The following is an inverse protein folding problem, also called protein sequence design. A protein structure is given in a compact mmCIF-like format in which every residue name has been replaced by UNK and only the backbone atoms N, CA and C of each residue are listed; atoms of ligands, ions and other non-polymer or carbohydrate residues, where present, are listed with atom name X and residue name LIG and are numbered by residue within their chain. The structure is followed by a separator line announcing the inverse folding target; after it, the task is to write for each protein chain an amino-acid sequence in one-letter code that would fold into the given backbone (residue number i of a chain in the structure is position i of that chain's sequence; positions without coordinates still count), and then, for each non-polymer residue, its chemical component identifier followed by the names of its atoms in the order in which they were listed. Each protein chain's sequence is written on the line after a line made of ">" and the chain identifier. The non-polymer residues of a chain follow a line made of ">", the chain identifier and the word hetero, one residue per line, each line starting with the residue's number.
data_IF_019832736813
#
_entry.id   IF_019832736813
#
_cell.length_a   1.000
_cell.length_b   1.000
_cell.length_c   1.000
_cell.angle_alpha   90.00
_cell.angle_beta   90.00
_cell.angle_gamma   90.00
#
_symmetry.space_group_name_H-M   'P 1'
#
loop_
_entity.id
_entity.type
_entity.pdbx_description
1 polymer ?
#
# COMPACT_ATOMS: atom_id res chain seq x y z
N UNK A 1 52.22 48.28 1.23
CA UNK A 1 51.45 46.90 1.49
C UNK A 1 50.12 46.91 0.83
N UNK A 2 50.58 46.67 -0.42
CA UNK A 2 49.29 46.94 -1.28
C UNK A 2 48.77 45.14 -1.31
N UNK A 3 47.48 44.93 -0.95
CA UNK A 3 46.76 43.74 -1.07
C UNK A 3 45.96 44.47 -2.13
N UNK A 4 46.32 43.85 -3.11
CA UNK A 4 45.86 43.57 -4.16
C UNK A 4 44.66 42.22 -4.22
N UNK A 5 44.35 42.01 -3.40
CA UNK A 5 43.29 40.80 -4.20
C UNK A 5 42.91 40.58 -5.28
N UNK A 6 43.03 39.70 -5.57
CA UNK A 6 43.17 39.43 -6.99
C UNK A 6 40.94 38.47 -6.74
N UNK A 7 40.76 39.26 -7.61
CA UNK A 7 39.35 38.61 -7.52
C UNK A 7 38.93 37.06 -7.66
N UNK A 8 39.61 36.20 -7.71
CA UNK A 8 40.24 34.80 -7.68
C UNK A 8 39.95 34.65 -5.74
N UNK A 9 39.86 35.39 -4.95
CA UNK A 9 40.21 34.77 -3.08
C UNK A 9 39.57 36.01 -2.33
N UNK A 10 38.53 36.48 -3.15
CA UNK A 10 37.65 37.23 -2.25
C UNK A 10 36.34 36.00 -1.57
N UNK A 11 36.44 36.89 -0.13
CA UNK A 11 35.60 36.13 1.10
C UNK A 11 33.96 36.94 0.73
N UNK A 12 33.03 35.87 1.06
CA UNK A 12 32.15 36.26 1.06
C UNK A 12 31.24 37.55 1.63
N UNK A 13 31.87 38.11 2.96
CA UNK A 13 31.80 39.43 3.55
C UNK A 13 32.88 40.60 2.69
N UNK A 14 33.67 40.46 2.31
CA UNK A 14 34.80 41.56 1.14
C UNK A 14 33.83 41.44 0.19
N UNK A 15 32.89 40.79 -0.83
CA UNK A 15 32.05 41.08 -2.15
C UNK A 15 31.86 42.05 -2.32
N UNK A 16 31.06 43.02 -1.57
CA UNK A 16 30.93 44.38 -2.06
C UNK A 16 32.05 45.14 -2.17
N UNK A 17 32.88 45.02 -1.13
CA UNK A 17 34.12 45.89 -0.88
C UNK A 17 35.14 45.68 -2.33
N UNK A 18 35.38 44.40 -2.85
CA UNK A 18 36.48 44.42 -4.32
C UNK A 18 35.40 43.90 -5.28
N UNK A 19 34.36 43.66 -5.57
CA UNK A 19 33.44 43.79 -6.80
C UNK A 19 32.92 45.04 -6.72
N UNK A 20 32.12 45.99 -6.00
CA UNK A 20 31.56 47.35 -6.05
C UNK A 20 32.26 48.00 -6.53
N UNK A 21 34.18 48.89 -6.25
CA UNK A 21 34.65 49.55 -7.11
C UNK A 21 34.95 48.89 -8.22
N UNK A 22 35.29 48.11 -8.41
CA UNK A 22 35.57 46.97 -10.04
C UNK A 22 34.48 47.44 -10.56
N UNK A 23 32.78 47.26 -10.24
CA UNK A 23 32.18 47.61 -11.50
C UNK A 23 31.71 48.71 -11.64
N UNK A 24 31.89 49.88 -10.38
CA UNK A 24 31.92 51.23 -10.48
C UNK A 24 32.72 51.85 -11.65
N UNK A 25 34.19 51.07 -11.53
CA UNK A 25 35.09 51.82 -12.64
C UNK A 25 34.84 51.21 -13.87
N UNK A 26 34.25 50.69 -14.16
CA UNK A 26 34.18 49.56 -15.63
C UNK A 26 32.89 50.67 -16.09
N UNK A 27 31.72 51.23 -15.01
CA UNK A 27 30.33 51.67 -15.15
C UNK A 27 30.56 53.05 -16.52
N UNK A 28 31.97 53.46 -16.10
CA UNK A 28 31.80 55.41 -16.66
C UNK A 28 32.43 54.73 -18.42
N UNK A 29 32.46 53.49 -18.58
CA UNK A 29 32.44 53.30 -20.13
C UNK A 29 31.09 52.77 -20.70
N UNK A 30 29.98 52.23 -19.80
CA UNK A 30 28.41 52.02 -20.49
C UNK A 30 28.36 53.30 -21.65
N UNK A 31 27.51 52.53 -22.19
CA UNK A 31 26.95 53.18 -23.26
C UNK A 31 25.51 53.71 -22.59
N UNK A 32 25.08 52.79 -21.87
CA UNK A 32 23.72 53.16 -20.88
C UNK A 32 23.82 54.35 -19.95
N UNK A 33 23.59 55.65 -19.46
CA UNK A 33 23.72 56.25 -18.40
C UNK A 33 23.37 55.96 -17.07
N UNK A 34 22.44 55.11 -17.06
CA UNK A 34 21.42 54.37 -15.80
C UNK A 34 22.41 53.32 -16.30
N UNK A 35 23.09 53.02 -14.89
CA UNK A 35 24.00 51.86 -14.71
C UNK A 35 23.56 51.40 -13.18
N UNK A 36 23.23 50.04 -12.99
CA UNK A 36 22.42 49.94 -11.84
C UNK A 36 23.79 49.77 -10.87
N UNK A 37 23.08 49.95 -9.26
CA UNK A 37 24.44 49.67 -8.48
C UNK A 37 24.08 48.35 -7.77
N UNK A 38 25.19 48.01 -7.71
CA UNK A 38 25.72 46.52 -6.46
C UNK A 38 24.42 46.07 -5.06
N UNK A 39 24.16 47.48 -5.01
CA UNK A 39 23.49 47.27 -3.62
C UNK A 39 24.30 46.52 -2.62
N UNK A 40 23.40 46.22 -1.65
CA UNK A 40 24.03 45.31 -0.12
C UNK A 40 23.79 44.22 -0.23
N UNK A 41 23.68 43.08 1.09
CA UNK A 41 23.91 41.89 1.38
C UNK A 41 21.91 41.87 1.32
N UNK A 42 20.68 42.91 1.77
CA UNK A 42 20.13 42.95 1.81
C UNK A 42 18.88 42.99 0.77
N UNK A 43 19.23 43.29 -0.77
CA UNK A 43 18.97 44.08 -1.80
C UNK A 43 17.73 42.73 -1.95
N UNK A 44 17.30 43.41 -2.94
CA UNK A 44 15.93 42.41 -3.35
C UNK A 44 16.37 41.28 -4.14
N UNK A 45 16.32 40.15 -4.10
CA UNK A 45 16.51 39.45 -5.55
C UNK A 45 16.11 39.73 -6.65
N UNK A 46 15.28 40.40 -7.06
CA UNK A 46 15.27 41.13 -8.65
C UNK A 46 15.60 42.10 -8.53
N UNK A 47 15.88 42.90 -7.81
CA UNK A 47 17.19 44.00 -8.50
C UNK A 47 18.58 43.35 -8.64
N UNK A 48 19.14 42.00 -7.96
CA UNK A 48 20.15 41.79 -8.02
C UNK A 48 20.52 41.28 -9.29
N UNK A 49 19.35 40.46 -9.51
CA UNK A 49 18.89 39.77 -11.20
C UNK A 49 18.85 41.16 -12.23
N UNK A 50 18.39 42.09 -12.21
CA UNK A 50 18.31 43.32 -13.06
C UNK A 50 19.96 43.99 -12.90
N UNK A 51 20.22 43.88 -12.12
CA UNK A 51 21.65 44.14 -11.91
C UNK A 51 22.86 43.37 -13.02
N UNK A 52 22.68 42.03 -12.48
CA UNK A 52 23.51 41.17 -13.64
C UNK A 52 22.81 40.98 -15.10
N UNK A 53 21.87 41.03 -15.06
CA UNK A 53 21.38 41.19 -16.90
C UNK A 53 21.98 42.49 -17.26
N UNK A 54 21.57 43.57 -16.56
CA UNK A 54 22.71 45.00 -17.42
C UNK A 54 24.02 44.23 -17.50
N UNK A 55 24.57 43.84 -16.82
CA UNK A 55 26.42 43.49 -17.01
C UNK A 55 26.39 42.44 -17.73
N UNK A 56 25.51 42.02 -17.72
CA UNK A 56 25.63 40.10 -18.94
C UNK A 56 25.49 41.03 -20.26
N UNK A 57 24.37 42.06 -20.14
CA UNK A 57 24.27 43.22 -21.37
C UNK A 57 25.01 43.76 -21.66
N UNK A 58 25.92 44.36 -21.23
CA UNK A 58 26.73 45.38 -21.17
C UNK A 58 27.47 45.60 -22.27
N UNK A 59 27.05 47.35 -22.71
CA UNK A 59 27.62 47.80 -24.02
C UNK A 59 28.74 48.79 -23.76
N UNK A 60 29.73 48.93 -24.02
CA UNK A 60 30.96 49.68 -23.79
C UNK A 60 31.35 50.46 -25.19
N UNK A 61 31.57 51.98 -25.01
CA UNK A 61 32.10 53.14 -25.62
C UNK A 61 33.47 53.45 -25.58
N UNK A 62 33.98 52.58 -24.82
CA UNK A 62 35.55 52.13 -24.66
C UNK A 62 36.42 52.25 -26.14
N UNK A 63 37.14 52.70 -26.19
CA UNK A 63 38.10 52.97 -27.58
C UNK A 63 38.89 52.80 -27.43
N UNK A 64 40.10 52.28 -28.21
CA UNK A 64 41.63 51.66 -28.41
C UNK A 64 42.44 52.14 -28.71
N UNK A 65 42.76 53.39 -29.05
CA UNK A 65 43.37 53.96 -29.96
C UNK A 65 45.06 53.61 -29.99
N UNK A 66 45.33 52.99 -28.73
CA UNK A 66 46.71 52.90 -28.64
C UNK A 66 46.86 51.83 -29.46
N UNK A 67 46.33 50.94 -29.57
CA UNK A 67 46.66 49.48 -30.95
C UNK A 67 46.21 49.89 -32.14
N UNK A 68 45.72 51.16 -32.30
CA UNK A 68 46.41 52.09 -34.08
C UNK A 68 47.63 52.28 -34.18
N UNK A 69 48.52 51.14 -33.95
CA UNK A 69 50.08 51.12 -34.55
C UNK A 69 50.63 51.81 -35.75
N UNK A 70 49.11 52.08 -36.91
CA UNK A 70 49.88 51.96 -38.43
C UNK A 70 49.35 54.11 -38.44
N UNK A 71 50.24 54.84 -38.40
CA UNK A 71 50.22 56.26 -39.03
C UNK A 71 49.50 56.29 -40.52
N UNK A 72 48.37 56.60 -41.25
CA UNK A 72 47.89 56.83 -41.69
C UNK A 72 48.20 57.79 -43.22
N UNK A 73 49.07 58.44 -42.88
CA UNK A 73 49.88 59.04 -43.55
C UNK A 73 51.18 58.97 -43.66
N UNK A 74 51.77 58.10 -43.49
CA UNK A 74 53.05 57.33 -43.57
C UNK A 74 52.86 56.61 -44.99
N UNK A 75 51.61 56.17 -45.48
CA UNK A 75 51.04 55.08 -46.32
C UNK A 75 52.13 56.03 -47.76
N UNK A 76 53.23 54.84 -48.55
CA UNK A 76 52.89 55.36 -49.57
C UNK A 76 52.09 55.32 -51.19
N UNK A 77 51.10 54.77 -50.74
CA UNK A 77 50.34 54.22 -51.82
C UNK A 77 48.83 54.01 -51.66
N UNK A 78 47.76 54.06 -52.16
CA UNK A 78 46.65 53.77 -51.89
C UNK A 78 45.93 52.09 -51.02
N UNK A 79 47.10 51.49 -51.93
CA UNK A 79 46.61 49.94 -51.30
C UNK A 79 47.69 49.61 -49.76
N UNK A 80 48.84 50.68 -49.68
CA UNK A 80 49.14 50.67 -48.58
C UNK A 80 48.49 51.00 -47.45
N UNK A 81 48.09 52.40 -47.79
CA UNK A 81 46.45 52.87 -46.76
C UNK A 81 45.50 52.16 -46.30
N UNK A 82 44.99 51.08 -47.24
CA UNK A 82 43.74 50.28 -46.94
C UNK A 82 44.67 49.27 -46.37
N UNK A 83 45.21 48.88 -46.41
CA UNK A 83 46.30 47.76 -45.74
C UNK A 83 46.47 47.80 -44.50
N UNK A 84 46.81 49.09 -44.51
CA UNK A 84 47.27 49.90 -42.71
C UNK A 84 46.01 50.19 -42.11
N UNK A 85 44.74 50.90 -42.73
CA UNK A 85 43.37 51.04 -42.41
C UNK A 85 42.85 49.63 -41.88
N UNK A 86 42.87 48.58 -42.42
CA UNK A 86 42.51 47.34 -42.12
C UNK A 86 42.98 46.38 -40.88
N UNK A 87 44.55 46.74 -40.52
CA UNK A 87 45.59 46.15 -39.59
C UNK A 87 45.08 47.21 -38.48
N UNK A 88 45.20 48.13 -38.46
CA UNK A 88 44.57 49.14 -37.13
C UNK A 88 42.80 48.73 -36.89
N UNK A 89 42.04 48.41 -38.02
CA UNK A 89 40.98 48.13 -37.58
C UNK A 89 40.68 46.33 -37.05
N UNK A 90 41.66 45.42 -37.06
CA UNK A 90 41.69 44.33 -36.98
C UNK A 90 42.57 44.47 -35.41
N UNK A 91 43.39 45.24 -35.18
CA UNK A 91 43.78 45.06 -33.69
C UNK A 91 42.75 45.84 -33.11
N UNK A 92 42.18 47.21 -33.02
CA UNK A 92 41.05 47.24 -32.31
C UNK A 92 40.07 46.42 -31.95
N UNK A 93 39.39 45.79 -33.42
CA UNK A 93 38.30 44.96 -32.92
C UNK A 93 38.61 43.68 -32.30
N UNK A 94 40.03 43.06 -32.16
CA UNK A 94 40.53 42.18 -31.31
C UNK A 94 40.80 42.92 -29.46
N UNK A 95 41.06 43.75 -29.56
CA UNK A 95 41.04 44.86 -27.93
C UNK A 95 39.38 45.10 -27.83
N UNK A 96 38.58 45.50 -28.53
CA UNK A 96 37.25 45.87 -27.96
C UNK A 96 37.08 43.92 -27.57
N UNK A 97 37.03 43.06 -28.43
CA UNK A 97 36.56 41.24 -27.69
C UNK A 97 37.07 40.87 -26.65
N UNK A 98 38.72 41.48 -26.14
CA UNK A 98 39.47 40.73 -24.82
C UNK A 98 38.91 41.85 -24.19
N UNK A 99 38.48 42.77 -24.10
CA UNK A 99 37.75 43.82 -23.30
C UNK A 99 36.35 43.27 -22.64
N UNK A 100 35.28 43.18 -23.68
CA UNK A 100 34.22 42.53 -23.67
C UNK A 100 34.38 40.98 -23.10
N UNK A 101 34.88 40.33 -23.04
CA UNK A 101 35.42 38.66 -22.89
C UNK A 101 35.95 39.34 -21.28
N UNK A 102 37.08 39.98 -20.68
CA UNK A 102 37.33 40.92 -19.14
C UNK A 102 36.07 40.78 -18.42
N UNK A 103 35.26 41.61 -19.21
CA UNK A 103 34.35 42.04 -18.38
C UNK A 103 33.13 40.61 -18.14
N UNK A 104 33.23 39.80 -18.96
CA UNK A 104 32.21 38.70 -19.46
C UNK A 104 32.84 38.57 -18.22
N UNK A 105 33.90 37.58 -17.94
CA UNK A 105 34.74 37.52 -16.51
C UNK A 105 34.61 37.47 -15.50
N UNK A 106 34.69 39.64 -15.31
CA UNK A 106 34.33 39.56 -14.51
C UNK A 106 33.08 39.60 -13.32
N UNK A 107 32.38 39.67 -14.72
CA UNK A 107 30.51 39.14 -13.91
C UNK A 107 30.06 37.77 -13.80
N UNK A 108 31.12 36.71 -14.63
CA UNK A 108 30.81 35.31 -14.00
C UNK A 108 31.65 35.50 -12.69
N UNK A 109 32.82 36.28 -12.23
CA UNK A 109 33.28 35.77 -11.17
C UNK A 109 32.48 36.80 -10.05
N UNK A 110 31.59 37.28 -10.07
CA UNK A 110 30.81 38.45 -9.32
C UNK A 110 29.82 37.42 -8.82
N UNK A 111 29.31 37.33 -9.80
CA UNK A 111 27.67 36.19 -9.92
C UNK A 111 27.91 34.78 -9.18
N UNK A 112 29.31 34.38 -9.41
CA UNK A 112 29.70 32.76 -8.82
C UNK A 112 29.80 33.50 -7.05
N UNK A 113 30.61 34.09 -6.64
CA UNK A 113 30.65 34.56 -5.27
C UNK A 113 29.65 35.41 -4.49
N UNK A 114 28.62 35.98 -5.30
CA UNK A 114 27.69 36.77 -4.68
C UNK A 114 27.20 36.17 -3.73
N UNK A 115 26.74 36.39 -2.45
CA UNK A 115 26.50 35.72 -1.00
C UNK A 115 25.05 35.52 -1.25
N UNK A 116 24.27 36.25 -1.87
CA UNK A 116 22.94 36.87 -2.23
C UNK A 116 22.19 35.60 -3.31
N UNK A 117 23.21 35.35 -4.39
CA UNK A 117 23.16 34.41 -5.46
C UNK A 117 23.94 32.71 -5.07
N UNK A 118 24.46 32.82 -3.93
CA UNK A 118 24.74 31.68 -3.61
C UNK A 118 23.96 30.95 -2.46
N UNK A 119 23.11 31.19 -1.72
CA UNK A 119 22.04 31.99 -0.65
C UNK A 119 21.34 31.47 -1.39
N UNK A 120 20.44 31.37 -2.67
CA UNK A 120 19.30 31.12 -3.48
C UNK A 120 19.72 30.03 -3.77
N UNK A 121 20.97 29.81 -4.51
CA UNK A 121 21.38 28.38 -5.31
C UNK A 121 21.26 27.56 -4.39
N UNK A 122 21.90 27.86 -3.35
CA UNK A 122 21.80 26.31 -2.13
C UNK A 122 20.08 26.35 -1.56
N UNK A 123 19.56 27.57 -1.61
CA UNK A 123 17.78 27.40 -1.30
C UNK A 123 17.44 26.23 -2.17
N UNK A 124 17.58 26.70 -3.47
CA UNK A 124 16.97 26.02 -4.54
C UNK A 124 17.32 24.48 -4.63
N UNK A 125 18.74 24.21 -4.48
CA UNK A 125 19.32 22.60 -4.37
C UNK A 125 18.37 22.21 -3.39
N UNK A 126 18.15 22.56 -2.22
CA UNK A 126 17.50 22.26 -0.86
C UNK A 126 16.37 21.37 -1.08
N UNK A 127 15.29 22.42 -1.58
CA UNK A 127 14.08 22.40 -1.98
C UNK A 127 13.90 21.28 -2.79
N UNK A 128 14.64 21.08 -4.28
CA UNK A 128 14.60 20.40 -5.03
C UNK A 128 15.27 18.42 -4.13
N UNK A 129 16.30 18.54 -3.48
CA UNK A 129 16.49 17.57 -2.98
C UNK A 129 15.25 17.18 -1.86
N UNK A 130 14.80 18.09 -1.19
CA UNK A 130 13.83 17.82 -0.07
C UNK A 130 12.40 17.08 -1.22
N UNK A 131 11.86 17.58 -2.14
CA UNK A 131 10.94 16.99 -2.85
C UNK A 131 11.17 15.74 -3.85
N UNK A 132 12.81 15.35 -3.78
CA UNK A 132 12.97 13.89 -4.55
C UNK A 132 13.40 13.09 -2.94
N UNK A 133 13.53 13.35 -2.21
CA UNK A 133 13.56 12.82 -0.75
C UNK A 133 12.01 12.17 -0.35
N UNK A 134 11.66 13.02 -0.48
CA UNK A 134 9.79 12.78 -0.43
C UNK A 134 9.34 12.12 -0.80
N UNK A 135 9.47 12.14 -2.38
CA UNK A 135 9.10 11.31 -3.26
C UNK A 135 9.46 9.54 -2.92
N UNK A 136 10.95 9.70 -2.98
CA UNK A 136 12.01 8.66 -2.63
C UNK A 136 10.85 7.66 -1.05
N UNK A 137 10.82 8.26 -0.19
CA UNK A 137 10.36 7.71 0.79
C UNK A 137 8.96 7.42 0.71
N UNK A 138 8.12 8.46 -0.12
CA UNK A 138 6.50 8.12 -0.01
C UNK A 138 6.45 6.78 -0.87
N UNK A 139 7.31 6.42 -1.75
CA UNK A 139 7.33 5.04 -2.33
C UNK A 139 8.00 4.44 -1.70
N UNK A 140 8.75 4.24 -0.63
CA UNK A 140 9.24 3.27 0.03
C UNK A 140 8.17 3.07 0.99
N UNK A 141 7.62 3.99 1.63
CA UNK A 141 6.40 3.70 2.87
C UNK A 141 5.38 2.53 2.08
N UNK A 142 4.71 2.90 1.03
CA UNK A 142 4.06 1.96 0.25
C UNK A 142 4.48 0.79 -0.14
N UNK A 143 5.95 0.52 -0.58
CA UNK A 143 6.46 -0.73 -0.91
C UNK A 143 6.33 -1.60 0.54
N UNK A 144 6.82 -0.92 1.49
CA UNK A 144 6.58 -1.92 2.98
C UNK A 144 5.24 -1.81 3.19
N UNK A 145 4.09 -1.05 3.43
CA UNK A 145 3.28 -1.45 3.12
C UNK A 145 2.60 -2.40 2.62
N UNK A 146 2.56 -2.47 1.67
CA UNK A 146 2.35 -3.40 0.57
C UNK A 146 2.81 -4.85 1.20
N UNK A 147 4.35 -4.83 1.44
CA UNK A 147 5.02 -6.20 2.08
C UNK A 147 4.53 -6.29 3.22
N UNK A 148 4.10 -5.41 4.29
CA UNK A 148 3.73 -6.08 5.63
C UNK A 148 2.34 -6.79 5.29
N UNK A 149 1.29 -6.42 4.13
CA UNK A 149 0.35 -6.49 4.27
C UNK A 149 0.11 -8.14 3.50
N UNK A 150 0.91 -8.33 2.65
CA UNK A 150 1.52 -9.63 2.08
C UNK A 150 1.76 -10.68 3.10
N UNK A 151 2.71 -10.38 3.76
CA UNK A 151 3.46 -11.20 5.25
C UNK A 151 2.44 -11.53 5.57
N UNK A 152 1.58 -10.75 5.90
CA UNK A 152 0.39 -10.77 7.19
C UNK A 152 -0.83 -11.55 6.36
N UNK A 153 -1.45 -11.54 5.92
CA UNK A 153 -2.04 -12.32 4.48
C UNK A 153 -1.51 -13.58 4.59
N UNK A 154 -0.01 -14.05 4.01
CA UNK A 154 0.23 -15.30 4.47
C UNK A 154 0.34 -16.03 5.57
N UNK A 155 0.67 -15.17 6.53
CA UNK A 155 0.72 -16.02 8.08
C UNK A 155 -0.71 -16.13 8.49
N UNK A 156 -1.82 -15.40 8.16
CA UNK A 156 -3.09 -15.52 8.40
C UNK A 156 -4.03 -16.90 7.53
N UNK A 157 -3.69 -17.14 6.47
CA UNK A 157 -3.51 -18.28 5.76
C UNK A 157 -2.75 -19.80 6.09
N UNK A 158 -1.78 -19.43 6.94
CA UNK A 158 -0.76 -20.11 7.03
C UNK A 158 -1.33 -20.98 8.87
N UNK A 159 -1.95 -19.55 9.40
CA UNK A 159 -2.51 -20.20 11.13
C UNK A 159 -3.69 -21.17 10.54
N UNK A 160 -4.39 -20.40 9.66
CA UNK A 160 -6.21 -21.05 9.28
C UNK A 160 -5.91 -22.70 8.85
N UNK A 161 -5.02 -22.57 8.09
CA UNK A 161 -4.40 -23.67 7.43
C UNK A 161 -3.74 -24.87 8.59
N UNK A 162 -3.32 -24.53 9.31
CA UNK A 162 -2.72 -24.93 10.85
C UNK A 162 -3.90 -25.66 11.55
N UNK A 163 -5.10 -24.62 11.92
CA UNK A 163 -6.31 -25.13 12.70
C UNK A 163 -7.28 -25.83 11.73
N UNK A 164 -7.13 -25.58 10.24
CA UNK A 164 -8.01 -26.64 9.72
C UNK A 164 -7.79 -28.43 9.46
N UNK A 165 -5.91 -28.21 9.63
CA UNK A 165 -5.37 -29.95 9.56
C UNK A 165 -5.97 -30.19 11.10
N UNK A 166 -5.32 -29.66 12.16
CA UNK A 166 -5.57 -29.86 13.51
C UNK A 166 -6.87 -30.06 13.93
N UNK A 167 -8.30 -29.85 13.01
CA UNK A 167 -9.56 -30.07 13.32
C UNK A 167 -9.96 -31.33 12.81
N UNK A 168 -9.48 -31.53 11.61
CA UNK A 168 -9.48 -32.62 10.81
C UNK A 168 -8.98 -33.81 11.48
N UNK A 169 -7.76 -33.86 11.74
CA UNK A 169 -6.94 -34.78 12.07
C UNK A 169 -7.79 -35.28 13.68
N UNK A 170 -8.40 -34.46 14.15
CA UNK A 170 -9.31 -34.66 16.00
C UNK A 170 -10.48 -35.16 15.56
N UNK A 171 -11.12 -34.82 13.98
CA UNK A 171 -12.65 -35.28 13.56
C UNK A 171 -12.11 -36.90 13.26
N UNK A 172 -11.10 -37.18 12.57
CA UNK A 172 -10.42 -38.55 12.58
C UNK A 172 -10.65 -39.42 13.65
N UNK A 173 -9.78 -39.18 14.62
CA UNK A 173 -9.59 -39.58 15.79
C UNK A 173 -10.85 -39.74 16.12
N UNK A 174 -11.47 -39.12 16.50
CA UNK A 174 -13.08 -38.77 17.41
C UNK A 174 -14.09 -39.61 16.14
N UNK A 175 -13.74 -40.10 14.64
CA UNK A 175 -15.18 -41.33 14.25
C UNK A 175 -13.74 -42.14 14.42
N UNK A 176 -12.38 -42.47 14.62
CA UNK A 176 -12.25 -43.93 14.91
C UNK A 176 -12.48 -44.20 16.22
N UNK A 177 -12.63 -43.44 17.23
CA UNK A 177 -12.74 -44.07 18.34
C UNK A 177 -14.26 -44.19 18.57
N UNK A 178 -15.32 -42.94 17.73
CA UNK A 178 -16.78 -43.81 17.84
C UNK A 178 -16.87 -45.37 16.73
N UNK A 179 -16.45 -45.23 16.00
CA UNK A 179 -16.26 -46.81 15.41
C UNK A 179 -16.05 -47.88 16.24
N UNK A 180 -14.43 -47.53 16.67
CA UNK A 180 -14.02 -49.03 17.82
C UNK A 180 -15.35 -48.86 19.14
N UNK A 181 -15.95 -47.85 19.39
CA UNK A 181 -16.78 -48.07 20.39
C UNK A 181 -18.35 -48.92 20.19
N UNK A 182 -18.65 -48.07 19.20
CA UNK A 182 -19.70 -48.85 18.16
C UNK A 182 -19.66 -50.44 17.99
N UNK A 183 -18.68 -50.73 17.38
CA UNK A 183 -18.12 -52.70 17.59
C UNK A 183 -18.11 -53.14 18.48
N UNK A 184 -17.73 -52.38 19.83
CA UNK A 184 -17.82 -53.18 20.82
C UNK A 184 -19.23 -53.72 21.40
N UNK A 185 -19.82 -52.40 21.60
CA UNK A 185 -21.24 -52.41 21.74
C UNK A 185 -21.93 -53.53 21.27
N UNK A 186 -21.88 -53.79 19.43
CA UNK A 186 -22.74 -54.43 18.44
C UNK A 186 -21.98 -55.95 19.31
N UNK A 187 -21.25 -56.38 19.74
CA UNK A 187 -20.26 -57.04 19.68
C UNK A 187 -20.71 -57.72 21.07
N UNK A 188 -21.12 -56.67 22.10
CA UNK A 188 -21.44 -56.63 23.39
C UNK A 188 -22.90 -57.55 23.44
N UNK A 189 -23.88 -56.09 22.56
CA UNK A 189 -24.85 -57.10 22.25
C UNK A 189 -25.27 -58.79 21.68
N UNK A 190 -24.99 -58.95 20.51
CA UNK A 190 -24.53 -60.20 20.19
C UNK A 190 -24.39 -61.08 21.30
N UNK A 191 -23.40 -61.05 21.82
CA UNK A 191 -22.69 -62.58 22.91
C UNK A 191 -24.00 -62.25 24.15
N UNK A 192 -24.79 -61.46 24.81
CA UNK A 192 -25.84 -61.04 25.35
C UNK A 192 -26.81 -61.60 24.93
N UNK A 193 -27.45 -61.29 23.44
CA UNK A 193 -28.57 -62.43 23.11
C UNK A 193 -28.30 -63.73 22.55
N UNK A 194 -27.14 -64.60 22.85
CA UNK A 194 -26.51 -65.76 22.29
C UNK A 194 -27.32 -66.80 22.69
N UNK A 195 -27.31 -66.53 24.19
CA UNK A 195 -28.82 -67.83 24.81
C UNK A 195 -30.05 -67.71 24.68
N UNK A 196 -30.76 -66.63 24.43
CA UNK A 196 -32.04 -65.94 23.60
C UNK A 196 -32.15 -66.68 22.07
N UNK A 197 -31.04 -66.54 21.40
CA UNK A 197 -31.19 -67.10 19.90
C UNK A 197 -31.30 -68.54 20.03
N UNK A 198 -30.26 -69.57 20.93
CA UNK A 198 -29.84 -71.00 21.05
C UNK A 198 -30.62 -71.39 21.76
N UNK A 199 -32.05 -70.77 22.75
CA UNK A 199 -33.09 -71.37 22.81
C UNK A 199 -34.64 -70.65 22.40
N UNK A 200 -34.14 -70.50 21.50
CA UNK A 200 -35.34 -69.87 20.23
C UNK A 200 -36.21 -69.04 20.92
N UNK A 201 -36.48 -68.30 22.24
CA UNK A 201 -37.48 -67.68 22.43
C UNK A 201 -37.79 -66.62 21.69
N UNK A 202 -39.05 -66.77 21.95
CA UNK A 202 -40.22 -65.57 22.00
C UNK A 202 -40.05 -65.69 20.11
N UNK A 203 -39.47 -65.83 19.45
CA UNK A 203 -39.41 -66.02 17.93
C UNK A 203 -38.18 -65.34 17.35
N UNK A 204 -37.42 -64.60 18.27
CA UNK A 204 -36.12 -63.97 17.96
C UNK A 204 -35.38 -64.22 17.27
N UNK A 205 -34.94 -63.77 15.66
CA UNK A 205 -34.25 -64.46 14.83
C UNK A 205 -32.70 -63.84 14.69
N UNK A 206 -31.64 -64.38 14.56
CA UNK A 206 -30.66 -63.80 14.05
C UNK A 206 -30.81 -62.23 13.67
N UNK A 207 -31.66 -62.40 12.30
CA UNK A 207 -31.65 -61.12 11.44
C UNK A 207 -32.42 -59.85 12.54
N UNK A 208 -33.21 -60.39 13.27
CA UNK A 208 -33.77 -58.75 14.51
C UNK A 208 -32.49 -58.18 14.97
N UNK A 209 -31.60 -59.46 15.78
CA UNK A 209 -30.43 -58.53 16.43
C UNK A 209 -29.56 -58.66 15.50
N UNK A 210 -29.33 -58.13 14.23
CA UNK A 210 -28.72 -57.62 13.61
C UNK A 210 -29.15 -56.61 12.85
N UNK A 211 -31.05 -56.08 12.97
CA UNK A 211 -31.36 -55.18 12.83
C UNK A 211 -30.99 -54.10 13.95
N UNK A 212 -31.09 -54.29 14.94
CA UNK A 212 -31.02 -53.83 16.16
C UNK A 212 -29.17 -53.22 16.39
N UNK A 213 -28.18 -53.92 15.92
CA UNK A 213 -27.16 -53.51 15.88
C UNK A 213 -27.03 -52.80 14.69
N UNK A 214 -27.92 -52.40 13.95
CA UNK A 214 -27.27 -51.36 12.20
C UNK A 214 -28.22 -50.51 12.72
N UNK A 215 -29.43 -50.22 13.34
CA UNK A 215 -30.57 -49.23 13.52
C UNK A 215 -29.55 -48.85 14.95
N UNK A 216 -29.71 -49.31 16.05
CA UNK A 216 -28.93 -48.40 17.38
C UNK A 216 -27.93 -47.42 17.02
N UNK A 217 -27.56 -46.51 17.51
CA UNK A 217 -26.74 -45.29 17.73
C UNK A 217 -25.43 -46.35 18.71
N UNK A 218 -24.32 -45.97 19.25
CA UNK A 218 -24.01 -45.93 20.52
C UNK A 218 -24.04 -45.92 21.86
N UNK A 219 -24.64 -45.03 21.99
CA UNK A 219 -25.49 -44.43 23.34
C UNK A 219 -26.44 -45.51 23.57
N UNK A 220 -27.93 -46.05 22.95
CA UNK A 220 -28.89 -46.80 22.31
C UNK A 220 -28.82 -48.17 22.73
N UNK A 221 -27.60 -48.61 22.09
CA UNK A 221 -26.53 -49.74 22.23
C UNK A 221 -26.24 -50.30 23.06
N UNK A 222 -25.77 -49.23 23.94
CA UNK A 222 -24.96 -49.34 25.65
C UNK A 222 -26.42 -49.17 26.41
N UNK A 223 -27.08 -48.60 26.23
CA UNK A 223 -28.47 -48.74 27.31
C UNK A 223 -29.15 -50.21 27.30
N UNK A 224 -28.96 -50.24 25.88
CA UNK A 224 -30.01 -51.91 25.66
C UNK A 224 -28.97 -52.97 26.30
N UNK A 225 -27.50 -52.90 26.01
CA UNK A 225 -26.56 -54.08 26.83
C UNK A 225 -26.84 -53.84 28.48
N UNK A 226 -26.74 -52.76 28.20
CA UNK A 226 -26.46 -52.55 30.18
C UNK A 226 -28.23 -53.29 30.94
N UNK A 227 -29.43 -52.87 29.71
CA UNK A 227 -30.71 -53.28 30.46
C UNK A 227 -30.80 -54.67 30.31
N UNK A 228 -29.99 -55.38 29.66
CA UNK A 228 -29.75 -56.75 29.35
C UNK A 228 -29.12 -57.74 30.61
N UNK A 229 -27.79 -57.12 30.86
CA UNK A 229 -26.68 -57.60 31.84
C UNK A 229 -27.18 -58.53 33.22
N UNK A 230 -28.66 -58.31 33.44
CA UNK A 230 -28.80 -58.26 34.70
C UNK A 230 -30.52 -59.46 34.85
N UNK A 231 -30.55 -59.76 33.22
CA UNK A 231 -31.76 -60.20 32.82
C UNK A 231 -31.74 -61.47 32.64
N UNK A 232 -32.36 -63.25 32.73
CA UNK A 232 -32.23 -64.16 32.26
C UNK A 232 -33.67 -64.95 31.49
N UNK A 233 -33.25 -65.71 30.44
CA UNK A 233 -34.56 -66.48 29.92
C UNK A 233 -35.54 -65.55 29.77
N UNK A 234 -36.61 -65.85 29.43
CA UNK A 234 -38.02 -65.02 29.04
C UNK A 234 -37.87 -63.36 29.04
N UNK A 235 -37.17 -63.30 30.23
CA UNK A 235 -36.96 -61.52 30.60
C UNK A 235 -36.07 -61.12 29.82
N UNK A 236 -35.41 -61.54 29.43
CA UNK A 236 -33.70 -61.20 28.60
C UNK A 236 -34.63 -61.13 27.52
N UNK A 237 -35.56 -62.26 26.99
CA UNK A 237 -35.84 -62.37 25.33
C UNK A 237 -36.99 -60.97 25.46
N UNK A 238 -37.77 -60.56 26.37
CA UNK A 238 -38.63 -59.37 26.17
C UNK A 238 -37.77 -58.46 26.03
N UNK A 239 -36.73 -57.68 26.77
CA UNK A 239 -36.25 -57.01 26.63
C UNK A 239 -35.20 -56.96 25.53
N UNK A 240 -34.57 -57.81 24.89
CA UNK A 240 -34.22 -57.77 23.14
C UNK A 240 -35.54 -57.67 22.17
N UNK A 241 -36.40 -58.59 22.29
CA UNK A 241 -37.65 -57.66 21.14
C UNK A 241 -37.83 -56.86 21.40
N UNK A 242 -37.86 -56.06 22.40
CA UNK A 242 -38.88 -54.96 22.63
C UNK A 242 -37.16 -54.03 22.37
N UNK A 243 -36.60 -53.92 21.92
CA UNK A 243 -35.42 -53.70 21.83
C UNK A 243 -35.11 -52.25 22.48
N UNK A 244 -35.35 -51.19 21.85
CA UNK A 244 -35.22 -49.45 23.00
C UNK A 244 -36.46 -49.00 22.79
N UNK A 245 -37.75 -49.39 22.18
CA UNK A 245 -38.65 -49.23 22.56
C UNK A 245 -38.91 -49.66 24.11
N UNK A 246 -39.65 -48.10 25.05
CA UNK A 246 -39.99 -48.52 26.07
C UNK A 246 -41.33 -48.60 25.72
N UNK A 247 -41.85 -49.62 25.25
CA UNK A 247 -43.61 -49.59 25.52
C UNK A 247 -43.84 -50.54 27.14
N UNK A 248 -44.81 -49.95 27.05
CA UNK A 248 -45.41 -49.67 28.51
C UNK A 248 -45.69 -52.00 28.27
N UNK A 249 -45.62 -51.96 29.45
CA UNK A 249 -46.48 -53.33 29.86
C UNK A 249 -48.14 -53.25 29.85
N UNK A 250 -48.48 -53.47 29.19
CA UNK A 250 -50.15 -53.58 28.75
C UNK A 250 -50.54 -55.23 29.69
N UNK A 251 -50.70 -55.44 30.51
CA UNK A 251 -51.73 -56.99 30.57
C UNK A 251 -53.68 -56.64 30.08
N UNK A 252 -53.34 -57.85 29.74
CA UNK A 252 -55.28 -57.44 28.48
C UNK A 252 -56.18 -58.33 29.88
N UNK A 253 -57.19 -57.24 29.88
CA UNK A 253 -58.50 -57.73 30.51
C UNK A 253 -59.36 -57.24 29.78
N UNK A 254 -60.50 -57.60 29.28
CA UNK A 254 -61.48 -57.14 28.26
C UNK A 254 -63.23 -57.10 29.68
N UNK A 255 -63.36 -55.80 29.59
CA UNK A 255 -64.83 -56.16 29.82
C UNK A 255 -65.79 -54.96 28.88
N UNK A 256 -66.69 -55.07 27.52
CA UNK A 256 -67.70 -54.98 27.21
C UNK A 256 -68.02 -53.66 27.94
N UNK A 257 -68.84 -52.62 26.76
CA UNK A 257 -70.12 -52.04 26.61
C UNK A 257 -70.30 -50.70 27.23
N UNK A 258 -70.51 -49.86 25.77
CA UNK A 258 -71.43 -48.49 26.04
C UNK A 258 -71.87 -47.48 25.02
N UNK A 259 -72.72 -47.72 24.03
CA UNK A 259 -72.67 -47.22 22.79
C UNK A 259 -73.25 -46.13 23.45
N UNK A 260 -73.47 -44.42 22.53
CA UNK A 260 -73.91 -43.94 21.86
C UNK A 260 -73.26 -42.52 21.29
N UNK A 261 -72.61 -42.27 19.90
CA UNK A 261 -73.12 -42.08 18.76
C UNK A 261 -73.50 -40.67 18.36
N UNK A 262 -73.03 -40.05 17.31
CA UNK A 262 -73.57 -39.13 16.33
C UNK A 262 -72.57 -37.66 16.44
N UNK A 263 -72.41 -37.07 15.43
CA UNK A 263 -72.72 -37.49 14.24
C UNK A 263 -71.82 -36.55 12.88
N UNK A 264 -70.54 -36.63 12.34
CA UNK A 264 -70.19 -36.36 10.50
C UNK A 264 -70.25 -34.63 10.55
N UNK A 265 -69.05 -34.32 10.09
CA UNK A 265 -68.22 -34.36 8.93
C UNK A 265 -68.42 -32.84 8.10
N UNK A 266 -68.33 -32.44 7.26
CA UNK A 266 -66.90 -32.34 6.59
C UNK A 266 -66.21 -31.49 6.22
N UNK A 267 -64.72 -32.24 5.78
CA UNK A 267 -64.00 -31.53 4.46
C UNK A 267 -64.48 -29.78 3.69
N UNK A 268 -63.15 -29.15 3.46
CA UNK A 268 -62.85 -28.49 2.36
C UNK A 268 -61.84 -27.11 2.08
N UNK A 269 -60.78 -27.74 1.82
CA UNK A 269 -60.08 -27.28 1.00
C UNK A 269 -59.75 -25.77 0.43
N UNK A 270 -58.99 -24.84 0.89
CA UNK A 270 -58.28 -23.94 -0.48
C UNK A 270 -57.28 -23.03 -0.25
N UNK A 271 -56.34 -23.21 -0.72
CA UNK A 271 -55.37 -21.97 -0.76
C UNK A 271 -56.32 -20.71 -1.44
N UNK A 272 -56.26 -19.32 -1.96
CA UNK A 272 -55.99 -18.29 -2.48
C UNK A 272 -55.25 -17.23 -2.10
N UNK A 273 -54.37 -16.60 -2.42
CA UNK A 273 -53.71 -15.46 -2.87
C UNK A 273 -54.58 -14.10 -2.66
N UNK A 274 -54.67 -12.90 -1.90
CA UNK A 274 -54.11 -11.56 -3.01
C UNK A 274 -53.40 -10.57 -2.66
N UNK A 275 -52.47 -10.21 -3.30
CA UNK A 275 -51.50 -9.05 -2.99
C UNK A 275 -52.59 -8.07 -3.01
N UNK A 276 -51.84 -6.71 -3.05
CA UNK A 276 -52.07 -5.55 -3.28
C UNK A 276 -52.62 -4.21 -1.97
N UNK A 277 -51.84 -3.26 -1.66
CA UNK A 277 -52.22 -1.82 -2.01
C UNK A 277 -50.68 -0.99 -1.16
N UNK A 278 -50.31 -0.17 -2.09
CA UNK A 278 -49.64 0.96 -1.76
C UNK A 278 -50.46 2.14 -1.26
N UNK A 279 -50.00 3.36 -0.75
CA UNK A 279 -49.99 4.39 -1.77
C UNK A 279 -49.04 4.93 -0.58
N UNK A 280 -48.40 5.63 -2.10
CA UNK A 280 -48.17 7.38 -2.43
C UNK A 280 -47.46 7.93 -1.55
N UNK A 281 -46.09 8.34 -1.44
CA UNK A 281 -45.57 9.65 -1.64
C UNK A 281 -45.86 10.98 -0.50
N UNK A 282 -44.91 11.78 -0.11
CA UNK A 282 -44.72 12.77 -0.01
C UNK A 282 -43.48 13.51 -0.31
N UNK A 283 -42.94 13.90 -0.88
CA UNK A 283 -41.65 14.56 -0.93
C UNK A 283 -41.47 16.08 -0.08
N UNK A 284 -40.41 16.32 0.63
CA UNK A 284 -40.03 17.68 0.26
C UNK A 284 -38.60 17.97 0.81
N UNK A 285 -37.52 17.96 -0.19
CA UNK A 285 -36.80 19.50 -0.44
C UNK A 285 -35.52 19.21 0.34
#
# INVERSE_FOLDING_TARGET
>A
MSLMTRASDCAPKDFFKVFGPAFKRNARWSVNPRVPDLGDENTPVKEVDKYYNFWYAFKSWREFPEEEEHDLEEAESREEKRWMERENARKTQKARKEEYARIRTLVDNAYKKDPRIVKRKEEEKAKKQAKKDEKVNAKKKLEEEAAAAIEEEKRRKEEEAKLAAEAAQQQKKNKEKEKKLRTKERSRLRTLAAPVLSQRLLGISVAHVEDLCMSLNTEQLRKLCDKMENKEGLKLAKVLKNGNNDGTESEEEEEVGGKQNGHVEANGFSMVDTATQSPRAAAMV
#
